data_IF_469129895623
#
_entry.id   IF_469129895623
#
_cell.length_a   1.000
_cell.length_b   1.000
_cell.length_c   1.000
_cell.angle_alpha   90.00
_cell.angle_beta   90.00
_cell.angle_gamma   90.00
#
_symmetry.space_group_name_H-M   'P 1'
#
loop_
_entity.id
_entity.type
_entity.pdbx_description
1 polymer ?
#
# COMPACT_ATOMS: atom_id res chain seq x y z
N UNK A 1 -18.63 -22.91 24.03
CA UNK A 1 -17.84 -22.64 22.91
C UNK A 1 -16.62 -22.05 22.84
N UNK A 2 -15.41 -22.66 22.14
CA UNK A 2 -14.76 -21.81 21.99
C UNK A 2 -14.38 -21.42 20.93
N UNK A 3 -14.28 -20.58 20.78
CA UNK A 3 -14.01 -20.08 19.49
C UNK A 3 -12.38 -19.87 19.67
N UNK A 4 -11.75 -20.86 18.55
CA UNK A 4 -10.55 -20.76 17.93
C UNK A 4 -10.13 -20.34 17.16
N UNK A 5 -10.14 -18.71 17.06
CA UNK A 5 -9.91 -18.03 16.06
C UNK A 5 -8.40 -17.86 16.55
N UNK A 6 -7.55 -18.43 15.64
CA UNK A 6 -5.91 -18.74 15.84
C UNK A 6 -5.38 -17.37 15.21
N UNK A 7 -5.85 -16.69 14.81
CA UNK A 7 -5.42 -15.59 13.92
C UNK A 7 -4.85 -14.57 15.06
N UNK A 8 -3.62 -14.14 14.97
CA UNK A 8 -3.16 -13.13 16.01
C UNK A 8 -3.90 -11.89 16.19
N UNK A 9 -4.15 -11.31 17.26
CA UNK A 9 -5.02 -10.51 17.42
C UNK A 9 -4.99 -9.28 17.30
N UNK A 10 -3.64 -9.05 16.73
CA UNK A 10 -3.31 -7.91 16.53
C UNK A 10 -3.03 -7.38 15.18
N UNK A 11 -3.09 -6.41 14.60
CA UNK A 11 -2.21 -5.68 12.92
C UNK A 11 -2.32 -4.52 13.02
N UNK A 12 -1.81 -3.90 11.55
CA UNK A 12 -1.37 -2.55 11.51
C UNK A 12 -2.46 -1.73 11.44
N UNK A 13 -2.50 -0.72 12.41
CA UNK A 13 -3.74 0.23 12.36
C UNK A 13 -3.52 1.55 11.64
N UNK A 14 -2.31 1.98 11.60
CA UNK A 14 -2.09 3.32 10.74
C UNK A 14 -0.96 3.19 9.66
N UNK A 15 -0.63 3.38 9.00
CA UNK A 15 0.66 3.69 8.25
C UNK A 15 0.33 5.31 7.21
N UNK A 16 1.31 5.57 7.65
CA UNK A 16 1.27 7.16 7.26
C UNK A 16 2.43 7.76 5.84
N UNK A 17 2.11 8.51 5.56
CA UNK A 17 2.76 9.14 3.98
C UNK A 17 2.44 10.70 3.86
N UNK A 18 3.96 11.24 3.33
CA UNK A 18 3.73 12.81 3.26
C UNK A 18 3.48 12.84 1.71
N UNK A 19 2.96 14.35 1.79
CA UNK A 19 2.73 14.52 0.13
C UNK A 19 2.87 15.87 -0.38
N UNK A 20 3.38 15.91 -1.00
CA UNK A 20 3.69 17.34 -2.04
C UNK A 20 2.32 17.85 -2.95
N UNK A 21 1.55 16.93 -2.89
CA UNK A 21 0.65 17.12 -3.95
C UNK A 21 -1.00 15.85 -3.94
N UNK A 22 -1.29 16.20 -2.58
CA UNK A 22 -2.38 15.74 -2.04
C UNK A 22 -3.55 14.99 -3.04
N UNK A 23 -3.95 15.86 -4.17
CA UNK A 23 -4.80 15.30 -4.59
C UNK A 23 -4.37 14.28 -5.63
N UNK A 24 -3.72 14.08 -6.10
CA UNK A 24 -2.58 13.22 -7.43
C UNK A 24 -1.99 11.92 -6.18
N UNK A 25 -1.88 12.40 -4.96
CA UNK A 25 -1.51 11.09 -4.13
C UNK A 25 -2.66 10.26 -3.59
N UNK A 26 -3.79 11.11 -3.68
CA UNK A 26 -5.10 9.72 -3.11
C UNK A 26 -5.12 9.49 -4.19
N UNK A 27 -5.54 9.80 -5.35
CA UNK A 27 -5.71 9.14 -6.69
C UNK A 27 -5.09 7.70 -7.32
N UNK A 28 -3.59 7.84 -6.74
CA UNK A 28 -2.64 7.30 -7.16
C UNK A 28 -3.04 5.86 -5.91
N UNK A 29 -3.40 6.25 -4.64
CA UNK A 29 -3.36 5.18 -3.71
C UNK A 29 -4.69 4.32 -3.95
N UNK A 30 -5.84 5.33 -4.60
CA UNK A 30 -7.03 4.59 -4.97
C UNK A 30 -6.60 3.80 -6.19
N UNK A 31 -5.64 3.82 -6.90
CA UNK A 31 -5.41 3.15 -8.21
C UNK A 31 -4.90 1.78 -7.79
N UNK A 32 -3.79 1.66 -6.48
CA UNK A 32 -3.54 0.60 -6.36
C UNK A 32 -3.90 -0.05 -5.59
N UNK A 33 -5.04 0.08 -5.40
CA UNK A 33 -6.61 -0.50 -4.54
C UNK A 33 -7.03 -0.21 -3.38
N UNK A 34 -6.45 0.82 -2.93
CA UNK A 34 -7.46 1.23 -1.69
C UNK A 34 -8.50 1.87 -1.48
N UNK A 35 -9.46 2.33 -0.51
CA UNK A 35 -10.85 2.87 -0.25
C UNK A 35 -10.59 4.23 0.13
N UNK A 36 -11.18 4.89 -0.37
CA UNK A 36 -11.23 6.61 0.09
C UNK A 36 -12.06 5.82 1.58
N UNK A 37 -11.43 6.73 2.55
CA UNK A 37 -12.43 6.55 3.74
C UNK A 37 -12.79 8.23 4.05
N UNK A 38 -11.48 9.11 4.24
CA UNK A 38 -12.36 10.80 4.65
C UNK A 38 -11.16 11.73 4.10
N UNK A 39 -11.23 12.99 3.57
CA UNK A 39 -10.60 13.96 3.17
C UNK A 39 -10.89 15.15 3.68
N UNK A 40 -9.74 15.99 4.03
CA UNK A 40 -9.56 17.35 4.05
C UNK A 40 -8.63 18.41 3.59
N UNK A 41 -8.95 19.61 3.97
CA UNK A 41 -8.05 20.02 3.04
C UNK A 41 -6.59 19.83 3.10
N UNK A 42 -5.56 18.97 4.20
CA UNK A 42 -4.49 19.02 4.30
C UNK A 42 -3.84 17.42 4.83
N UNK A 43 -5.14 16.96 4.51
CA UNK A 43 -5.01 15.15 4.86
C UNK A 43 -6.00 14.62 3.67
N UNK A 44 -5.63 13.36 3.44
CA UNK A 44 -6.53 12.28 3.33
C UNK A 44 -6.37 10.86 3.98
N UNK A 45 -7.05 10.04 4.26
CA UNK A 45 -7.60 8.72 4.74
C UNK A 45 -7.69 7.76 3.85
N UNK A 46 -7.20 6.74 3.68
CA UNK A 46 -7.76 5.59 2.38
C UNK A 46 -7.75 4.44 3.43
N UNK A 47 -8.42 3.43 3.34
CA UNK A 47 -8.41 1.99 4.09
C UNK A 47 -8.08 0.67 2.94
N UNK A 48 -7.23 0.64 3.76
CA UNK A 48 -6.98 -0.97 3.29
C UNK A 48 -7.67 -1.88 3.82
N UNK A 49 -6.91 -3.42 3.64
CA UNK A 49 -7.65 -4.68 3.92
C UNK A 49 -7.98 -4.86 5.58
N UNK A 50 -8.51 -4.94 6.45
CA UNK A 50 -9.01 -5.24 7.70
C UNK A 50 -8.94 -4.11 8.49
N UNK A 51 -8.93 -2.88 8.03
CA UNK A 51 -9.28 -1.75 8.67
C UNK A 51 -8.41 -0.97 8.96
N UNK A 52 -6.71 -1.42 8.04
CA UNK A 52 -6.00 -0.50 8.39
C UNK A 52 -5.76 0.59 7.21
N UNK A 53 -5.76 1.78 8.33
CA UNK A 53 -5.60 2.78 7.07
C UNK A 53 -4.23 3.86 6.96
N UNK A 54 -4.22 4.69 5.79
CA UNK A 54 -3.07 5.21 5.46
C UNK A 54 -3.74 6.36 5.42
N UNK A 55 -2.42 7.18 6.50
CA UNK A 55 -2.99 8.88 6.78
C UNK A 55 -1.93 9.23 5.62
N UNK A 56 -2.73 10.46 4.61
CA UNK A 56 -1.49 10.74 3.33
C UNK A 56 -1.68 12.85 4.45
N UNK A 57 -0.77 13.29 4.65
CA UNK A 57 -0.77 14.51 5.29
C UNK A 57 0.33 15.22 4.14
N UNK A 58 -0.38 16.40 3.28
CA UNK A 58 0.15 17.24 2.80
C UNK A 58 1.54 18.10 3.08
N UNK A 59 2.67 18.47 2.79
CA UNK A 59 3.78 19.37 3.11
C UNK A 59 3.71 19.98 1.86
N UNK A 60 4.80 21.62 2.31
CA UNK A 60 4.93 22.10 1.25
C UNK A 60 6.16 21.37 0.65
N UNK A 61 6.94 20.48 1.36
CA UNK A 61 8.16 20.14 1.07
C UNK A 61 8.26 18.66 1.36
N UNK A 62 8.53 17.71 0.35
CA UNK A 62 8.86 15.67 1.10
C UNK A 62 10.16 15.53 0.44
N UNK A 63 10.57 14.82 1.02
CA UNK A 63 11.98 14.40 0.15
C UNK A 63 11.34 12.65 0.18
N UNK A 64 11.70 12.68 -1.53
CA UNK A 64 11.61 11.72 -2.10
C UNK A 64 12.05 9.81 -1.17
N UNK A 65 11.92 9.27 -2.07
CA UNK A 65 12.45 7.91 -1.11
C UNK A 65 11.63 6.67 -1.04
N UNK A 66 12.00 6.07 -0.13
CA UNK A 66 11.17 4.70 0.03
C UNK A 66 9.67 4.85 0.98
N UNK A 67 8.89 4.27 0.67
CA UNK A 67 7.83 4.39 1.73
C UNK A 67 7.63 4.42 2.96
N UNK A 68 7.47 4.32 4.48
CA UNK A 68 8.04 3.35 5.18
C UNK A 68 6.96 2.41 5.44
N UNK A 69 6.67 2.13 4.41
CA UNK A 69 5.93 0.74 4.42
C UNK A 69 5.78 0.04 3.18
N UNK A 70 5.74 -1.73 2.81
CA UNK A 70 5.27 -1.83 1.94
C UNK A 70 3.71 -2.71 1.99
N UNK A 71 3.12 -2.90 0.97
CA UNK A 71 2.35 -3.57 0.85
C UNK A 71 2.09 -5.08 0.05
N UNK A 72 1.63 -5.73 0.47
CA UNK A 72 1.51 -7.40 0.18
C UNK A 72 -0.02 -7.32 -0.32
N UNK A 73 -0.15 -8.31 -1.60
CA UNK A 73 -1.05 -8.80 -2.27
C UNK A 73 -1.19 -10.25 -2.39
N UNK A 74 -2.55 -10.79 -2.67
CA UNK A 74 -2.42 -12.06 -3.22
C UNK A 74 -1.70 -12.40 -4.58
N UNK A 75 -2.37 -12.09 -5.82
CA UNK A 75 -1.21 -12.14 -6.94
C UNK A 75 -0.76 -11.17 -7.09
N UNK A 76 0.23 -11.39 -7.30
CA UNK A 76 1.31 -10.10 -7.70
C UNK A 76 1.46 -9.99 -9.05
N UNK A 77 1.42 -11.20 -9.78
CA UNK A 77 1.71 -10.64 -11.46
C UNK A 77 0.06 -10.21 -11.59
N UNK A 78 -1.20 -10.15 -11.35
CA UNK A 78 -2.49 -9.87 -11.41
C UNK A 78 -2.47 -8.58 -11.19
N UNK A 79 -1.52 -8.14 -9.94
CA UNK A 79 -0.97 -7.00 -9.54
C UNK A 79 -0.41 -5.71 -10.51
N UNK A 80 0.50 -6.56 -10.86
CA UNK A 80 1.81 -5.75 -11.77
C UNK A 80 0.84 -5.85 -13.04
N UNK A 81 -0.21 -6.64 -13.38
CA UNK A 81 -0.69 -6.32 -15.08
C UNK A 81 -1.85 -5.06 -14.77
N UNK A 82 -2.70 -5.64 -13.78
CA UNK A 82 -2.99 -3.76 -13.38
C UNK A 82 -3.19 -2.74 -13.31
N UNK A 83 -1.71 -2.79 -12.44
CA UNK A 83 -1.09 -1.55 -12.35
C UNK A 83 -0.70 -0.78 -13.78
N UNK A 84 -0.21 -1.67 -14.81
CA UNK A 84 0.45 -1.35 -16.18
C UNK A 84 -0.73 -0.94 -16.48
N UNK A 85 -1.90 -1.88 -16.81
CA UNK A 85 -2.50 -1.36 -17.01
C UNK A 85 -3.06 0.23 -16.94
N UNK A 86 -3.62 0.69 -15.61
CA UNK A 86 -3.60 1.92 -14.98
C UNK A 86 -2.64 2.94 -15.63
N UNK A 87 -1.71 2.50 -16.09
CA UNK A 87 -0.18 3.53 -16.86
C UNK A 87 0.63 4.29 -15.19
N UNK A 88 0.55 3.28 -14.40
CA UNK A 88 1.57 3.54 -13.34
C UNK A 88 2.94 3.22 -13.33
N UNK A 89 3.16 2.03 -14.41
CA UNK A 89 4.81 1.89 -15.02
C UNK A 89 5.39 1.28 -13.40
N UNK A 90 5.07 -0.14 -13.27
CA UNK A 90 5.12 -0.58 -12.40
C UNK A 90 6.73 -1.07 -12.39
N UNK A 91 7.64 -1.22 -11.92
CA UNK A 91 9.15 -1.47 -12.04
C UNK A 91 9.02 -3.31 -12.55
N UNK A 92 9.91 -4.33 -13.25
CA UNK A 92 9.61 -5.50 -13.16
C UNK A 92 9.96 -6.17 -11.96
N UNK A 93 8.89 -7.67 -11.88
CA UNK A 93 8.60 -8.58 -10.91
C UNK A 93 10.31 -9.27 -10.57
N UNK A 94 10.98 -8.76 -9.32
CA UNK A 94 12.07 -9.37 -9.24
C UNK A 94 11.81 -10.34 -7.96
N UNK A 95 12.95 -11.41 -7.81
CA UNK A 95 12.78 -12.63 -7.18
C UNK A 95 13.49 -12.33 -6.06
N UNK A 96 12.78 -12.65 -5.21
CA UNK A 96 14.10 -12.70 -3.45
C UNK A 96 13.62 -14.26 -2.46
N UNK A 97 14.45 -14.09 -1.04
CA UNK A 97 14.53 -15.30 -1.17
C UNK A 97 12.77 -15.85 -0.12
N UNK A 98 12.33 -15.09 0.23
CA UNK A 98 10.90 -15.13 0.59
C UNK A 98 9.71 -14.07 -0.70
N UNK A 99 9.67 -13.14 -0.86
CA UNK A 99 8.78 -12.42 -1.41
C UNK A 99 9.11 -12.53 -3.60
N UNK A 100 8.60 -12.41 -4.47
CA UNK A 100 8.18 -11.61 -5.46
C UNK A 100 7.57 -10.27 -5.24
N UNK A 101 8.78 -9.31 -5.32
CA UNK A 101 8.21 -8.01 -5.60
C UNK A 101 8.57 -7.36 -6.90
N UNK A 102 7.47 -6.17 -6.55
CA UNK A 102 7.90 -4.89 -7.68
C UNK A 102 8.03 -3.56 -7.00
N UNK A 103 8.21 -2.76 -7.38
CA UNK A 103 8.25 -1.13 -6.96
C UNK A 103 6.95 -0.28 -7.68
N UNK A 104 6.27 0.95 -7.63
CA UNK A 104 5.84 1.77 -7.66
C UNK A 104 6.17 3.27 -7.49
N UNK A 105 6.31 4.03 -8.29
CA UNK A 105 6.96 5.46 -7.37
C UNK A 105 5.31 6.78 -7.46
N UNK A 106 4.96 6.80 -6.41
CA UNK A 106 4.14 7.85 -5.86
C UNK A 106 4.22 9.27 -6.86
N UNK A 107 3.13 9.77 -6.76
CA UNK A 107 3.37 11.45 -7.66
C UNK A 107 4.38 12.35 -7.10
N UNK A 108 4.43 12.07 -5.43
CA UNK A 108 5.59 12.76 -4.60
C UNK A 108 6.73 12.23 -4.48
N UNK A 109 7.17 11.37 -5.84
CA UNK A 109 8.65 10.32 -5.66
C UNK A 109 8.67 9.42 -4.61
N UNK A 110 7.91 9.11 -3.48
CA UNK A 110 7.75 7.68 -2.93
C UNK A 110 7.99 6.62 -3.89
N UNK A 111 8.79 5.61 -3.18
CA UNK A 111 8.81 4.60 -3.95
C UNK A 111 8.08 3.60 -2.73
N UNK A 112 6.73 2.62 -3.53
CA UNK A 112 6.01 1.97 -3.32
C UNK A 112 6.22 0.51 -3.11
N UNK A 113 6.31 -0.22 -2.32
CA UNK A 113 6.99 -1.94 -2.74
C UNK A 113 5.64 -2.54 -2.42
N UNK A 114 5.83 -3.47 -3.39
CA UNK A 114 4.70 -4.40 -3.49
C UNK A 114 5.41 -6.24 -3.30
N UNK A 115 4.98 -7.00 -2.32
CA UNK A 115 5.12 -8.30 -2.40
C UNK A 115 4.13 -9.27 -2.32
N UNK A 116 4.57 -10.27 -2.78
CA UNK A 116 3.84 -11.64 -3.01
C UNK A 116 3.48 -12.01 -1.68
N UNK A 117 2.47 -12.20 -1.11
CA UNK A 117 1.97 -12.99 0.33
C UNK A 117 2.61 -13.95 0.28
N UNK A 118 2.97 -14.24 2.10
CA UNK A 118 3.78 -15.08 2.23
C UNK A 118 2.68 -15.29 3.46
N UNK A 119 1.76 -16.25 3.87
CA UNK A 119 1.28 -16.38 5.06
C UNK A 119 1.32 -17.83 5.38
N UNK A 120 1.37 -18.27 6.24
CA UNK A 120 2.03 -19.58 7.01
C UNK A 120 0.97 -20.36 6.66
N UNK A 121 1.04 -21.27 7.60
CA UNK A 121 -0.20 -22.46 7.67
C UNK A 121 -1.08 -21.97 8.69
N UNK A 122 -0.42 -21.03 9.53
CA UNK A 122 -1.51 -20.48 10.68
C UNK A 122 -2.44 -19.41 10.15
N UNK A 123 -3.94 -19.53 10.65
CA UNK A 123 -4.22 -18.40 10.11
C UNK A 123 -4.19 -16.81 10.25
N UNK A 124 -4.41 -16.07 9.58
CA UNK A 124 -3.96 -14.66 9.42
C UNK A 124 -5.07 -13.82 9.10
#
# INVERSE_FOLDING_TARGET
MTDSDLRPPVWVGHISLTTNCLAESHEFMVKLGMRPFAKGDNFAILELRAGTHLFLEALDQVEPGNAPFDLMVEDLDATHSRLTGLGLSPSEISEGQIHRSFTVQDPSGHVVKFNSSHVSDQPV
#
